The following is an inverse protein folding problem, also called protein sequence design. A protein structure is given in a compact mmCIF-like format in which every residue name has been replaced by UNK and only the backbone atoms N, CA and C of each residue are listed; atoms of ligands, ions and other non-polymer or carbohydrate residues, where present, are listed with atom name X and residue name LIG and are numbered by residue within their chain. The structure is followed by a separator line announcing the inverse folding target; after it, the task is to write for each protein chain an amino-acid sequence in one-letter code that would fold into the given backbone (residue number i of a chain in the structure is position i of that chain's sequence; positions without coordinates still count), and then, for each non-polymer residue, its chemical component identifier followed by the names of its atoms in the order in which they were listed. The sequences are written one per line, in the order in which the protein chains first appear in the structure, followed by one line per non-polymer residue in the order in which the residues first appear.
data_IF_991495912309
#
_entry.id   IF_991495912309
#
_cell.length_a   1.000
_cell.length_b   1.000
_cell.length_c   1.000
_cell.angle_alpha   90.00
_cell.angle_beta   90.00
_cell.angle_gamma   90.00
#
_symmetry.space_group_name_H-M   'P 1'
#
loop_
_entity.id
_entity.type
_entity.pdbx_description
1 polymer ?
#
# COMPACT_ATOMS: atom_id res chain seq x y z
N UNK A 1 -3.81 -27.51 16.70
CA UNK A 1 -3.87 -26.61 17.05
C UNK A 1 -4.62 -25.87 16.72
N UNK A 2 -5.26 -24.31 17.55
CA UNK A 2 -6.47 -23.40 17.45
C UNK A 2 -6.00 -22.77 15.85
N UNK A 3 -6.73 -22.53 14.85
CA UNK A 3 -6.31 -22.54 13.61
C UNK A 3 -7.17 -21.01 14.13
N UNK A 4 -6.25 -19.65 14.26
CA UNK A 4 -7.04 -18.52 14.24
C UNK A 4 -7.57 -18.30 13.06
N UNK A 5 -9.35 -17.90 12.65
CA UNK A 5 -9.58 -17.75 11.69
C UNK A 5 -9.15 -16.19 10.63
N UNK A 6 -8.82 -15.65 11.37
CA UNK A 6 -8.06 -14.07 11.06
C UNK A 6 -6.87 -13.42 11.73
N UNK A 7 -6.16 -13.02 11.29
CA UNK A 7 -5.09 -12.13 11.95
C UNK A 7 -4.43 -11.39 11.32
N UNK A 8 -3.10 -10.90 11.48
CA UNK A 8 -1.51 -10.19 11.17
C UNK A 8 -1.18 -10.44 10.98
N UNK A 9 -0.30 -10.00 9.95
CA UNK A 9 0.97 -11.13 9.48
C UNK A 9 2.09 -9.78 9.25
N UNK A 10 3.47 -9.75 9.87
CA UNK A 10 4.33 -9.00 9.79
C UNK A 10 5.51 -10.16 9.09
N UNK A 11 6.56 -9.37 7.98
CA UNK A 11 7.99 -10.39 7.90
C UNK A 11 8.47 -9.40 7.65
N UNK A 12 9.81 -9.39 9.03
CA UNK A 12 10.75 -8.56 8.98
C UNK A 12 12.01 -9.28 9.03
N UNK A 13 13.53 -8.64 8.50
CA UNK A 13 14.37 -9.20 8.66
C UNK A 13 15.31 -7.65 9.65
N UNK A 14 16.05 -8.61 10.27
CA UNK A 14 16.71 -7.38 10.97
C UNK A 14 16.38 -6.24 11.76
N UNK A 15 17.21 -6.02 12.81
CA UNK A 15 16.61 -4.92 13.93
C UNK A 15 16.25 -3.94 13.45
N UNK A 16 16.11 -3.36 12.78
CA UNK A 16 15.76 -1.87 11.77
C UNK A 16 14.36 -2.22 11.70
N UNK A 17 13.93 -3.43 10.77
CA UNK A 17 12.44 -3.41 10.51
C UNK A 17 11.67 -3.86 11.67
N UNK A 18 12.61 -4.81 12.40
CA UNK A 18 11.77 -5.16 13.94
C UNK A 18 11.40 -4.43 14.83
N UNK A 19 12.16 -3.35 14.91
CA UNK A 19 11.81 -2.26 15.57
C UNK A 19 10.86 -1.50 14.87
N UNK A 20 10.40 -1.40 13.42
CA UNK A 20 9.74 -0.60 13.18
C UNK A 20 8.07 -1.28 13.15
N UNK A 21 8.05 -2.71 13.18
CA UNK A 21 7.24 -3.58 13.06
C UNK A 21 6.19 -3.70 14.42
N UNK A 22 7.25 -3.57 15.92
CA UNK A 22 6.91 -3.12 16.77
C UNK A 22 5.86 -2.01 17.09
N UNK A 23 6.03 -0.49 16.44
CA UNK A 23 5.71 0.32 16.56
C UNK A 23 4.27 0.27 16.17
N UNK A 24 4.33 -0.59 14.59
CA UNK A 24 3.35 -0.84 13.87
C UNK A 24 1.93 -1.18 14.70
N UNK A 25 2.74 -2.28 15.00
CA UNK A 25 1.48 -3.43 16.26
C UNK A 25 1.36 -2.88 17.48
N UNK A 26 2.51 -1.63 18.08
CA UNK A 26 1.70 -1.11 19.13
C UNK A 26 0.62 -0.03 18.67
N UNK A 27 0.60 0.53 17.65
CA UNK A 27 -0.47 1.47 17.10
C UNK A 27 -1.83 0.61 17.03
N UNK A 28 -1.62 -0.70 16.45
CA UNK A 28 -2.58 -1.48 16.88
C UNK A 28 -3.22 -2.00 17.26
N UNK A 29 -2.65 -2.88 18.79
CA UNK A 29 -3.14 -3.01 19.62
C UNK A 29 -3.94 -1.90 20.43
N UNK A 30 -3.85 -0.09 20.16
CA UNK A 30 -4.48 0.36 20.97
C UNK A 30 -5.39 0.55 20.52
N UNK A 31 -6.32 0.13 19.12
CA UNK A 31 -6.78 0.16 18.57
C UNK A 31 -7.82 -0.84 18.65
N UNK A 32 -7.20 -2.40 18.67
CA UNK A 32 -7.71 -3.50 18.95
C UNK A 32 -6.59 -4.27 19.67
N UNK A 33 -6.65 -4.40 21.31
CA UNK A 33 -6.13 -5.44 22.12
C UNK A 33 -6.10 -6.80 21.72
N UNK A 34 -7.17 -7.33 21.38
CA UNK A 34 -7.59 -9.14 20.46
C UNK A 34 -6.62 -9.40 19.65
N UNK A 35 -6.54 -8.08 18.79
CA UNK A 35 -5.58 -8.70 17.76
C UNK A 35 -4.54 -9.77 17.39
N UNK A 36 -4.75 -10.92 16.62
CA UNK A 36 -3.90 -12.03 16.54
C UNK A 36 -2.77 -11.21 15.51
N UNK A 37 -1.10 -11.62 16.04
CA UNK A 37 -0.81 -10.48 15.57
C UNK A 37 0.54 -11.89 15.49
N UNK A 38 1.07 -12.21 14.06
CA UNK A 38 2.68 -13.10 14.01
C UNK A 38 3.96 -12.28 13.22
N UNK A 39 4.64 -12.52 13.70
CA UNK A 39 6.22 -11.66 13.18
C UNK A 39 6.89 -13.15 12.89
N UNK A 40 6.87 -13.35 11.59
CA UNK A 40 8.05 -14.00 10.81
C UNK A 40 9.24 -12.92 10.74
N UNK A 41 10.53 -13.39 11.81
CA UNK A 41 12.51 -12.69 11.31
C UNK A 41 12.92 -13.82 11.46
N UNK A 42 14.09 -13.46 11.10
CA UNK A 42 15.60 -13.83 11.34
C UNK A 42 16.21 -14.10 12.61
N UNK A 43 15.50 -13.05 13.15
CA UNK A 43 16.15 -12.66 14.65
C UNK A 43 15.61 -13.74 15.88
N UNK A 44 15.48 -14.34 16.87
CA UNK A 44 15.05 -14.87 17.97
C UNK A 44 15.46 -13.54 19.07
N UNK A 45 13.68 -13.20 19.02
CA UNK A 45 13.62 -12.26 19.48
C UNK A 45 12.05 -12.35 20.71
N UNK A 46 12.23 -11.75 22.08
CA UNK A 46 11.05 -12.00 22.59
C UNK A 46 10.25 -10.50 23.31
N UNK A 47 8.94 -10.04 22.63
CA UNK A 47 8.33 -9.23 22.45
C UNK A 47 6.69 -9.86 22.66
N UNK A 48 6.13 -9.58 24.12
CA UNK A 48 4.62 -10.22 24.35
C UNK A 48 3.67 -9.36 23.22
N UNK A 49 3.99 -8.53 22.46
CA UNK A 49 2.56 -7.47 21.46
C UNK A 49 2.20 -8.83 20.00
N UNK A 50 3.35 -9.68 20.26
CA UNK A 50 2.71 -10.72 19.09
C UNK A 50 2.78 -12.51 19.83
N UNK A 51 1.51 -12.34 19.58
CA UNK A 51 0.97 -14.14 19.68
C UNK A 51 1.87 -14.75 19.61
N UNK A 52 2.46 -15.15 18.41
CA UNK A 52 3.53 -15.74 18.04
C UNK A 52 4.89 -15.44 17.08
N UNK A 53 5.73 -15.84 17.30
CA UNK A 53 7.37 -15.33 16.24
C UNK A 53 8.13 -16.50 15.98
N UNK A 54 7.55 -16.47 14.14
CA UNK A 54 8.22 -17.38 13.68
C UNK A 54 9.79 -17.24 13.22
N UNK A 55 10.79 -17.82 13.63
CA UNK A 55 12.16 -17.57 13.39
C UNK A 55 12.51 -18.66 12.03
N UNK A 56 12.65 -17.77 10.81
CA UNK A 56 13.33 -18.01 10.18
C UNK A 56 14.51 -17.43 9.53
N UNK A 57 15.53 -18.22 9.46
CA UNK A 57 17.40 -17.45 9.70
C UNK A 57 16.93 -17.48 7.87
N UNK A 58 18.09 -16.47 7.47
CA UNK A 58 18.24 -15.62 6.51
C UNK A 58 19.85 -15.61 6.13
N UNK A 59 20.60 -15.74 5.52
CA UNK A 59 21.96 -15.36 4.53
C UNK A 59 21.97 -13.76 4.52
N UNK A 60 21.80 -13.03 5.29
CA UNK A 60 21.92 -11.45 5.12
C UNK A 60 22.95 -10.99 3.99
N UNK A 61 24.03 -11.41 4.04
CA UNK A 61 25.19 -11.40 3.50
C UNK A 61 24.84 -11.33 1.87
N UNK A 62 23.75 -11.89 1.24
CA UNK A 62 23.59 -12.17 0.32
C UNK A 62 22.23 -11.51 -0.03
N UNK A 63 22.63 -9.67 -0.49
CA UNK A 63 21.59 -8.89 -0.82
C UNK A 63 20.05 -9.72 -1.08
N UNK A 64 20.44 -10.37 -2.59
CA UNK A 64 19.26 -11.34 -2.88
C UNK A 64 18.52 -11.94 -1.87
N UNK A 65 18.95 -12.16 -0.99
CA UNK A 65 17.94 -13.62 0.37
C UNK A 65 17.36 -12.62 0.97
N UNK A 66 17.69 -10.91 1.21
CA UNK A 66 16.65 -9.98 2.07
C UNK A 66 15.95 -9.72 0.98
N UNK A 67 15.86 -9.49 -0.53
CA UNK A 67 14.63 -9.03 -1.09
C UNK A 67 13.93 -10.02 -1.21
N UNK A 68 14.07 -11.25 -1.66
CA UNK A 68 13.05 -12.33 -1.46
C UNK A 68 12.27 -12.83 0.03
N UNK A 69 13.03 -12.39 1.09
CA UNK A 69 12.25 -12.59 2.37
C UNK A 69 11.06 -12.52 2.32
N UNK A 70 10.64 -11.02 1.95
CA UNK A 70 9.15 -10.98 2.52
C UNK A 70 8.53 -12.04 1.05
N UNK A 71 8.60 -11.63 0.15
CA UNK A 71 7.72 -12.78 -1.20
C UNK A 71 7.85 -14.51 -0.63
N UNK A 72 9.06 -14.91 0.08
CA UNK A 72 9.23 -16.43 0.77
C UNK A 72 8.12 -16.58 1.67
N UNK A 73 8.17 -16.00 2.76
CA UNK A 73 7.54 -15.76 3.88
C UNK A 73 5.67 -15.72 3.79
N UNK A 74 5.40 -14.38 3.56
CA UNK A 74 4.22 -14.13 3.60
C UNK A 74 3.33 -14.90 3.19
N UNK A 75 2.96 -15.94 2.47
CA UNK A 75 1.83 -16.55 2.21
C UNK A 75 2.02 -18.23 3.38
N UNK A 76 3.04 -18.82 3.09
CA UNK A 76 3.57 -20.04 4.20
C UNK A 76 3.38 -20.07 5.30
N UNK A 77 4.21 -19.44 5.93
CA UNK A 77 4.12 -18.74 7.45
C UNK A 77 3.23 -17.83 7.55
N UNK A 78 2.15 -17.68 7.06
CA UNK A 78 0.82 -17.14 7.73
C UNK A 78 0.11 -18.26 8.71
N UNK A 79 -0.47 -18.41 9.73
CA UNK A 79 -1.07 -19.66 10.26
C UNK A 79 -2.39 -19.17 10.63
N UNK A 80 -2.71 -17.79 9.77
CA UNK A 80 -4.22 -17.94 9.84
C UNK A 80 -5.08 -18.11 8.16
N UNK A 81 -6.74 -18.60 8.27
CA UNK A 81 -7.13 -18.80 7.05
C UNK A 81 -7.33 -17.72 6.40
N UNK A 82 -7.31 -16.37 7.29
CA UNK A 82 -7.19 -14.80 6.63
C UNK A 82 -6.56 -14.43 7.17
N UNK A 83 -5.88 -13.51 6.25
CA UNK A 83 -4.61 -12.54 6.70
C UNK A 83 -4.33 -11.13 6.32
N UNK A 84 -4.70 -10.47 6.73
CA UNK A 84 -3.64 -8.88 6.36
C UNK A 84 -2.44 -9.08 6.62
N UNK A 85 -1.61 -8.88 5.96
CA UNK A 85 -0.30 -8.81 5.82
C UNK A 85 0.07 -7.39 5.73
N UNK A 86 1.17 -6.52 6.36
CA UNK A 86 1.16 -4.92 6.77
C UNK A 86 3.00 -5.06 6.52
N UNK A 87 3.62 -4.34 5.88
CA UNK A 87 5.25 -3.62 5.92
C UNK A 87 5.39 -3.37 7.14
N UNK A 88 6.56 -3.21 7.59
CA UNK A 88 6.66 -3.04 9.12
C UNK A 88 6.44 -1.54 9.15
N UNK A 89 7.05 -0.43 8.41
CA UNK A 89 6.67 0.87 8.34
C UNK A 89 5.63 1.36 8.32
N UNK A 90 4.96 0.79 8.71
CA UNK A 90 3.24 0.93 8.92
C UNK A 90 3.02 1.74 10.05
N UNK A 91 1.37 2.19 9.67
CA UNK A 91 0.62 2.07 11.54
C UNK A 91 -0.69 2.60 11.29
N UNK A 92 -1.56 1.90 12.63
CA UNK A 92 -2.35 2.04 12.43
C UNK A 92 -3.44 3.28 13.00
N UNK A 93 -4.58 3.74 12.29
CA UNK A 93 -5.35 4.95 12.68
C UNK A 93 -6.49 4.71 12.87
N UNK A 94 -6.97 2.79 12.69
CA UNK A 94 -8.43 3.04 13.22
C UNK A 94 -8.55 1.36 13.03
N UNK A 95 -9.65 0.68 13.22
CA UNK A 95 -10.00 -0.57 13.37
C UNK A 95 -10.19 -1.16 12.10
N UNK A 96 -9.49 -2.31 11.59
CA UNK A 96 -9.18 -2.67 10.49
C UNK A 96 -9.92 -4.24 10.36
N UNK A 97 -11.03 -4.70 11.32
CA UNK A 97 -11.32 -5.71 11.25
C UNK A 97 -12.32 -6.23 10.23
N UNK A 98 -12.98 -5.36 9.78
CA UNK A 98 -14.37 -5.14 8.48
C UNK A 98 -13.75 -5.12 7.16
N UNK A 99 -12.03 -5.41 7.34
CA UNK A 99 -11.73 -6.01 5.72
C UNK A 99 -11.62 -6.85 5.25
N UNK A 100 -11.63 -7.94 6.45
CA UNK A 100 -11.70 -9.35 6.25
C UNK A 100 -12.89 -10.08 5.77
N UNK A 101 -13.83 -9.32 5.81
CA UNK A 101 -15.42 -9.79 5.09
C UNK A 101 -15.13 -9.83 3.57
N UNK A 102 -13.99 -8.81 3.07
CA UNK A 102 -14.00 -8.83 1.62
C UNK A 102 -13.65 -10.20 0.71
N UNK A 103 -13.20 -11.44 1.74
CA UNK A 103 -12.54 -12.13 1.44
C UNK A 103 -13.58 -13.51 1.20
N UNK A 104 -14.76 -12.92 1.84
CA UNK A 104 -15.69 -13.88 1.43
C UNK A 104 -16.22 -13.63 0.08
N UNK A 105 -16.07 -12.96 -0.91
CA UNK A 105 -15.94 -12.64 -1.87
C UNK A 105 -14.85 -12.34 -3.03
N UNK A 106 -13.84 -12.24 -2.57
CA UNK A 106 -12.60 -11.97 -3.46
C UNK A 106 -11.42 -13.40 -2.31
N UNK A 107 -10.38 -13.63 -3.52
CA UNK A 107 -9.41 -14.59 -2.86
C UNK A 107 -8.25 -13.66 -2.43
N UNK A 108 -7.93 -12.17 -3.04
CA UNK A 108 -7.17 -11.51 -2.18
C UNK A 108 -7.18 -9.56 -2.54
N UNK A 109 -6.73 -8.88 -1.66
CA UNK A 109 -7.38 -7.75 -1.65
C UNK A 109 -5.78 -6.92 -1.60
N UNK A 110 -5.49 -5.57 -2.33
CA UNK A 110 -4.84 -4.66 -2.32
C UNK A 110 -4.81 -3.05 -2.97
N UNK A 111 -4.11 -2.09 -2.24
CA UNK A 111 -4.42 -1.13 -3.15
C UNK A 111 -3.21 -0.60 -3.93
N UNK A 112 -3.43 0.22 -5.09
CA UNK A 112 -3.01 0.53 -5.63
C UNK A 112 -1.77 1.56 -5.48
N UNK A 113 -0.19 0.65 -5.85
CA UNK A 113 0.50 1.98 -6.14
C UNK A 113 0.51 3.60 -6.55
N UNK A 114 0.34 4.29 -5.39
CA UNK A 114 0.59 5.69 -6.35
C UNK A 114 1.58 6.32 -7.59
N UNK A 115 2.79 5.75 -7.65
CA UNK A 115 3.99 6.18 -8.23
C UNK A 115 4.96 5.50 -9.43
N UNK A 116 4.88 4.12 -8.82
CA UNK A 116 5.24 3.14 -9.71
C UNK A 116 5.44 3.20 -11.26
N UNK A 117 6.36 3.50 -12.21
CA UNK A 117 5.91 3.25 -13.46
C UNK A 117 6.15 2.32 -14.27
N UNK A 118 6.20 1.56 -13.60
CA UNK A 118 6.70 -0.37 -14.01
C UNK A 118 5.49 -0.57 -13.85
N UNK A 119 5.29 -1.87 -15.39
CA UNK A 119 4.39 -2.28 -16.16
C UNK A 119 4.43 -3.78 -16.58
N UNK A 120 3.37 -4.54 -15.64
CA UNK A 120 3.77 -6.53 -15.71
C UNK A 120 3.53 -6.57 -17.10
N UNK A 121 4.08 -7.70 -17.97
CA UNK A 121 4.02 -8.28 -19.04
C UNK A 121 3.17 -9.43 -19.10
N UNK A 122 2.13 -9.74 -19.86
CA UNK A 122 1.42 -10.38 -20.43
C UNK A 122 2.11 -11.93 -20.60
N UNK A 123 1.56 -12.20 -19.64
CA UNK A 123 2.19 -14.29 -19.68
C UNK A 123 2.22 -14.75 -20.67
N UNK A 124 1.21 -15.06 -21.91
CA UNK A 124 1.08 -15.24 -23.38
C UNK A 124 1.90 -14.98 -24.03
N UNK A 125 2.30 -12.98 -24.07
CA UNK A 125 2.64 -12.81 -25.24
C UNK A 125 4.01 -12.00 -24.89
N UNK A 126 4.17 -11.87 -23.51
CA UNK A 126 5.54 -11.34 -22.64
C UNK A 126 5.31 -9.52 -23.44
N UNK A 127 4.38 -8.80 -23.74
CA UNK A 127 4.10 -7.76 -23.86
C UNK A 127 3.25 -6.81 -23.31
N UNK A 128 4.35 -5.76 -22.45
CA UNK A 128 3.97 -4.83 -21.74
C UNK A 128 2.69 -4.40 -21.93
N UNK A 129 1.63 -4.54 -20.69
CA UNK A 129 0.62 -4.09 -20.69
C UNK A 129 0.28 -2.52 -20.21
N UNK A 130 0.15 -1.99 -20.71
CA UNK A 130 0.26 0.00 -20.78
C UNK A 130 -0.58 -0.41 -19.30
N UNK A 131 -1.88 -0.56 -19.76
CA UNK A 131 -2.84 0.12 -18.64
C UNK A 131 -3.36 -0.75 -17.67
N UNK A 132 -2.23 -1.59 -17.43
CA UNK A 132 -1.91 -2.54 -16.20
C UNK A 132 -1.15 -1.78 -15.08
N UNK A 133 -1.60 -1.27 -13.98
CA UNK A 133 -1.01 -0.69 -12.89
C UNK A 133 -0.68 -1.41 -12.45
N UNK A 134 0.23 -1.50 -11.18
CA UNK A 134 1.06 -2.30 -10.40
C UNK A 134 0.37 -1.55 -9.16
N UNK A 135 0.13 -2.57 -8.10
CA UNK A 135 -0.07 -2.70 -6.71
C UNK A 135 0.78 -2.43 -5.50
N UNK A 136 0.81 -1.58 -4.95
CA UNK A 136 1.94 -1.49 -3.44
C UNK A 136 1.65 -3.18 -2.65
N UNK A 137 2.51 -4.32 -2.39
CA UNK A 137 2.38 -4.85 -1.73
C UNK A 137 2.89 -4.96 -0.30
N UNK A 138 2.38 -3.69 0.05
CA UNK A 138 2.78 -3.42 1.33
C UNK A 138 1.89 -3.77 2.67
N UNK A 139 1.16 -4.11 1.77
CA UNK A 139 -0.90 -3.93 2.64
C UNK A 139 -0.82 -5.52 1.34
N UNK A 140 -1.70 -6.25 2.31
CA UNK A 140 -2.29 -7.46 1.15
C UNK A 140 -2.82 -8.23 2.24
N UNK A 141 -4.00 -8.15 1.82
CA UNK A 141 -5.28 -8.81 2.21
C UNK A 141 -5.61 -10.17 1.64
N UNK A 142 -5.73 -11.57 2.02
CA UNK A 142 -5.36 -13.01 1.28
C UNK A 142 -5.86 -13.96 2.55
N UNK A 143 -6.43 -14.81 1.53
CA UNK A 143 -7.07 -16.05 2.19
C UNK A 143 -5.93 -17.35 1.98
N UNK A 144 -6.25 -18.35 2.86
CA UNK A 144 -5.75 -19.55 2.47
C UNK A 144 -6.79 -20.46 1.62
N UNK A 145 -6.38 -20.72 0.50
CA UNK A 145 -6.97 -21.74 -0.44
C UNK A 145 -5.72 -22.00 -1.82
N UNK A 146 -6.37 -22.86 -2.08
CA UNK A 146 -5.62 -24.05 -3.31
C UNK A 146 -4.70 -22.24 -4.65
N UNK A 147 -5.62 -21.34 -4.53
CA UNK A 147 -5.80 -20.20 -5.75
C UNK A 147 -4.59 -19.95 -4.98
N UNK A 148 -5.01 -19.08 -4.28
CA UNK A 148 -3.74 -18.10 -3.63
C UNK A 148 -2.36 -18.58 -3.26
N UNK A 149 -2.11 -20.36 -2.98
CA UNK A 149 -1.32 -20.77 -2.48
C UNK A 149 -0.68 -20.75 -4.16
N UNK A 150 -1.17 -21.36 -5.39
CA UNK A 150 -0.54 -20.97 -6.92
C UNK A 150 0.11 -20.01 -6.94
N UNK A 151 -0.83 -18.80 -6.72
CA UNK A 151 -0.67 -17.79 -6.66
C UNK A 151 0.78 -16.71 -6.62
N UNK A 152 0.72 -17.38 -4.70
CA UNK A 152 1.80 -16.54 -3.81
C UNK A 152 3.22 -17.31 -4.33
N UNK A 153 2.82 -18.79 -4.50
CA UNK A 153 4.23 -19.60 -5.24
C UNK A 153 4.76 -19.09 -6.38
N UNK A 154 3.86 -18.87 -7.01
CA UNK A 154 3.86 -18.06 -8.70
C UNK A 154 4.71 -16.45 -8.56
N UNK A 155 4.04 -15.87 -7.70
CA UNK A 155 4.71 -14.90 -7.32
C UNK A 155 6.56 -15.20 -6.69
N UNK A 156 6.56 -15.74 -6.16
CA UNK A 156 8.05 -15.90 -5.46
C UNK A 156 8.62 -16.19 -6.42
N UNK A 157 8.39 -17.50 -7.62
CA UNK A 157 8.78 -17.93 -8.53
C UNK A 157 9.69 -16.74 -9.53
N UNK A 158 8.49 -15.88 -10.20
CA UNK A 158 8.72 -14.96 -10.96
C UNK A 158 9.70 -14.00 -10.90
N UNK A 159 9.65 -13.29 -9.10
CA UNK A 159 10.53 -12.57 -8.29
C UNK A 159 11.83 -12.88 -8.57
N UNK A 160 11.89 -14.51 -7.82
CA UNK A 160 13.21 -15.21 -7.60
C UNK A 160 14.05 -15.11 -9.04
N UNK A 161 13.30 -15.86 -10.31
CA UNK A 161 13.65 -15.73 -11.70
C UNK A 161 14.67 -14.39 -12.10
N UNK A 162 13.23 -13.42 -11.64
CA UNK A 162 13.96 -11.53 -12.15
C UNK A 162 15.47 -11.04 -11.58
N UNK A 163 15.71 -11.62 -10.34
CA UNK A 163 16.72 -11.63 -9.51
C UNK A 163 17.92 -12.19 -9.81
N UNK A 164 17.90 -13.34 -9.89
CA UNK A 164 18.73 -14.34 -10.75
C UNK A 164 19.34 -14.11 -11.93
N UNK A 165 18.08 -13.60 -13.34
CA UNK A 165 18.63 -12.95 -14.04
C UNK A 165 19.46 -11.50 -14.19
N UNK A 166 18.93 -10.86 -13.12
CA UNK A 166 19.42 -9.56 -12.82
C UNK A 166 18.57 -8.51 -13.75
N UNK A 167 17.31 -8.97 -14.48
CA UNK A 167 16.03 -8.14 -14.81
C UNK A 167 15.44 -7.27 -14.10
N UNK A 168 15.74 -7.33 -12.79
CA UNK A 168 14.78 -6.73 -11.43
C UNK A 168 14.89 -5.00 -12.30
N UNK A 169 16.52 -4.75 -12.73
CA UNK A 169 16.21 -3.23 -12.82
C UNK A 169 16.03 -2.14 -11.67
N UNK A 170 15.01 -1.38 -12.26
CA UNK A 170 14.59 -0.23 -10.75
C UNK A 170 13.02 -1.00 -10.23
N UNK A 171 12.60 -2.33 -10.88
CA UNK A 171 11.66 -3.07 -10.52
C UNK A 171 11.60 -3.63 -9.14
N UNK A 172 10.55 -3.80 -8.09
CA UNK A 172 10.69 -4.54 -7.05
C UNK A 172 9.94 -5.66 -6.91
N UNK A 173 9.32 -6.10 -6.19
CA UNK A 173 8.07 -7.42 -6.11
C UNK A 173 7.13 -6.92 -6.54
N UNK A 174 6.58 -5.93 -6.78
CA UNK A 174 4.87 -5.65 -7.06
C UNK A 174 4.82 -5.74 -8.69
N UNK A 175 5.94 -5.50 -9.81
CA UNK A 175 5.82 -6.22 -10.97
C UNK A 175 5.43 -7.27 -10.81
N UNK A 176 6.16 -8.40 -10.41
CA UNK A 176 6.15 -10.00 -10.18
C UNK A 176 4.98 -10.41 -9.97
N UNK A 177 4.12 -9.30 -8.79
CA UNK A 177 2.93 -10.15 -8.15
C UNK A 177 2.00 -9.64 -8.86
N UNK A 178 2.01 -8.71 -9.95
CA UNK A 178 1.20 -8.23 -10.82
C UNK A 178 0.58 -9.91 -12.22
N UNK A 179 2.24 -9.95 -12.34
CA UNK A 179 2.73 -10.81 -13.24
C UNK A 179 1.77 -12.04 -12.88
N UNK A 180 2.35 -12.56 -11.56
CA UNK A 180 1.60 -13.70 -10.74
C UNK A 180 -0.20 -13.38 -10.90
N UNK A 181 -0.50 -12.51 -10.41
CA UNK A 181 -1.73 -12.50 -10.58
C UNK A 181 -2.27 -12.60 -12.26
N UNK A 182 -1.79 -12.06 -13.11
CA UNK A 182 -2.25 -12.90 -14.66
C UNK A 182 -2.14 -13.97 -14.83
N UNK A 183 -1.36 -15.02 -14.33
CA UNK A 183 -1.09 -16.53 -14.75
C UNK A 183 -2.30 -16.84 -13.27
N UNK A 184 -2.76 -16.69 -12.66
CA UNK A 184 -3.66 -17.22 -11.64
C UNK A 184 -4.88 -17.05 -11.62
N UNK A 185 -5.91 -17.47 -11.33
CA UNK A 185 -7.58 -17.24 -10.77
C UNK A 185 -7.74 -16.77 -10.29
N UNK A 186 -7.01 -16.38 -9.38
CA UNK A 186 -7.23 -15.31 -8.03
C UNK A 186 -8.47 -13.94 -8.54
N UNK A 187 -9.59 -13.65 -7.72
CA UNK A 187 -10.03 -12.83 -7.83
C UNK A 187 -9.54 -11.76 -6.81
N UNK A 188 -8.75 -10.65 -7.30
CA UNK A 188 -8.26 -9.84 -6.78
C UNK A 188 -9.34 -8.63 -6.59
N UNK A 189 -9.32 -7.71 -5.21
CA UNK A 189 -10.26 -6.92 -4.99
C UNK A 189 -9.03 -5.84 -4.68
N UNK A 190 -9.77 -4.53 -5.45
CA UNK A 190 -8.41 -2.87 -5.31
C UNK A 190 -9.13 -1.73 -4.27
N UNK A 191 -8.37 -2.14 -3.18
CA UNK A 191 -8.54 -1.24 -1.91
C UNK A 191 -8.60 0.10 -2.37
N UNK A 192 -9.22 1.33 -1.87
CA UNK A 192 -8.96 2.82 -1.50
C UNK A 192 -7.22 2.85 -0.98
N UNK A 193 -6.79 3.78 -1.15
CA UNK A 193 -5.91 4.44 -0.49
C UNK A 193 -5.92 4.72 0.88
N UNK A 194 -7.13 4.58 1.61
CA UNK A 194 -7.52 4.74 2.87
C UNK A 194 -6.45 3.21 3.61
N UNK A 195 -6.82 2.50 2.99
CA UNK A 195 -6.25 1.05 3.55
C UNK A 195 -4.58 0.73 3.42
N UNK A 196 -4.50 1.87 2.79
CA UNK A 196 -2.63 1.55 2.56
C UNK A 196 -2.46 3.37 2.05
N UNK A 197 -1.81 4.13 2.96
CA UNK A 197 -1.64 5.59 2.83
C UNK A 197 -0.26 5.54 2.87
N UNK A 198 0.41 5.75 1.30
CA UNK A 198 1.37 5.79 0.71
C UNK A 198 2.06 7.05 1.63
N UNK A 199 2.15 7.92 2.70
CA UNK A 199 2.35 8.80 2.46
C UNK A 199 3.57 9.85 2.33
N UNK A 200 5.00 8.96 1.73
CA UNK A 200 5.73 9.43 0.52
C UNK A 200 5.38 10.00 -0.65
N UNK A 201 4.26 9.83 -0.66
CA UNK A 201 3.61 9.84 -2.39
C UNK A 201 2.46 10.81 -2.26
N UNK A 202 1.89 11.57 -3.39
CA UNK A 202 0.61 12.21 -3.91
C UNK A 202 -0.14 11.19 -4.01
N UNK A 203 -1.70 11.13 -3.11
CA UNK A 203 -2.62 10.32 -3.55
C UNK A 203 -4.03 10.90 -3.00
N UNK A 204 -4.94 10.34 -3.53
CA UNK A 204 -6.33 10.86 -3.55
C UNK A 204 -7.31 10.07 -2.27
N UNK A 205 -8.13 10.88 -1.35
CA UNK A 205 -8.42 10.15 -0.31
C UNK A 205 -10.45 10.28 -0.45
N UNK A 206 -11.04 9.45 0.05
CA UNK A 206 -12.67 9.87 -0.26
C UNK A 206 -12.60 9.34 1.66
N UNK A 207 -12.45 8.18 2.29
CA UNK A 207 -12.30 7.53 3.30
C UNK A 207 -11.80 7.97 4.37
N UNK A 208 -11.90 8.02 6.08
CA UNK A 208 -10.80 7.78 6.70
C UNK A 208 -9.73 6.49 6.52
N UNK A 209 -8.15 7.47 6.29
CA UNK A 209 -7.40 6.58 6.85
C UNK A 209 -7.73 5.71 7.95
N UNK A 210 -7.23 3.90 7.22
CA UNK A 210 -7.29 2.87 8.40
C UNK A 210 -5.28 2.70 8.40
N UNK A 211 -4.82 2.69 7.67
CA UNK A 211 -3.62 2.01 7.92
C UNK A 211 -2.56 3.56 6.86
N UNK A 212 -1.21 4.14 7.78
CA UNK A 212 -0.41 5.08 7.36
C UNK A 212 0.72 4.02 6.99
N UNK A 213 1.20 4.14 5.78
CA UNK A 213 2.17 3.71 4.57
C UNK A 213 3.22 4.56 4.82
N UNK A 214 4.04 4.62 5.80
CA UNK A 214 5.49 5.50 5.77
C UNK A 214 6.27 5.92 7.09
N UNK A 215 7.33 6.03 6.95
CA UNK A 215 7.79 6.38 8.22
C UNK A 215 7.90 7.66 8.57
N UNK A 216 8.03 8.01 9.60
CA UNK A 216 7.50 9.56 9.97
C UNK A 216 8.05 9.59 11.62
N UNK A 217 8.62 10.65 12.21
CA UNK A 217 8.68 10.89 13.19
C UNK A 217 7.79 11.10 14.29
N UNK A 218 6.45 11.71 14.25
CA UNK A 218 5.39 11.60 14.77
C UNK A 218 4.19 11.41 14.00
N UNK A 219 4.08 9.98 14.18
CA UNK A 219 2.45 9.22 13.36
C UNK A 219 1.26 9.83 13.78
N UNK A 220 0.93 10.18 14.65
CA UNK A 220 -0.15 11.08 15.55
C UNK A 220 -0.41 11.98 14.83
N UNK A 221 0.78 13.11 14.80
CA UNK A 221 0.25 14.25 13.68
C UNK A 221 0.14 13.52 12.31
N UNK A 222 0.59 12.75 11.89
CA UNK A 222 0.25 12.44 10.49
C UNK A 222 -1.27 11.99 10.35
N UNK A 223 -1.42 11.48 11.15
CA UNK A 223 -3.09 10.54 11.74
C UNK A 223 -4.15 11.78 11.77
N UNK A 224 -3.83 12.39 12.55
CA UNK A 224 -4.76 13.73 13.21
C UNK A 224 -5.10 14.41 11.59
N UNK A 225 -3.77 15.12 10.82
CA UNK A 225 -4.01 15.42 9.46
C UNK A 225 -4.13 14.66 8.25
N UNK A 226 -4.49 13.33 8.14
CA UNK A 226 -4.92 12.64 7.11
C UNK A 226 -6.94 12.44 7.87
N UNK A 227 -6.83 12.36 9.10
CA UNK A 227 -7.96 11.83 9.35
C UNK A 227 -9.32 13.85 10.02
N UNK A 228 -8.32 14.63 9.77
CA UNK A 228 -8.75 15.89 10.35
C UNK A 228 -10.18 16.37 9.51
N UNK A 229 -10.31 15.52 8.29
CA UNK A 229 -11.45 15.67 7.47
C UNK A 229 -12.50 14.11 7.55
N UNK A 230 -13.14 13.85 8.43
CA UNK A 230 -14.04 13.07 8.42
C UNK A 230 -14.83 12.83 7.21
N UNK A 231 -14.85 11.23 6.63
CA UNK A 231 -14.98 10.43 5.75
C UNK A 231 -16.22 11.14 4.80
N UNK A 232 -16.45 11.37 3.37
CA UNK A 232 -17.19 12.28 3.27
C UNK A 232 -16.48 13.65 2.21
N UNK A 233 -15.74 13.61 2.15
CA UNK A 233 -14.81 14.89 1.48
C UNK A 233 -13.37 14.62 0.40
N UNK A 234 -14.07 14.71 -0.48
CA UNK A 234 -12.45 14.40 -1.55
C UNK A 234 -11.66 14.77 -1.06
N UNK A 235 -10.00 14.91 -0.56
CA UNK A 235 -9.24 15.13 -0.92
C UNK A 235 -7.88 14.68 -0.94
N UNK A 236 -6.59 15.54 -1.43
CA UNK A 236 -5.52 14.81 -2.09
C UNK A 236 -4.37 15.00 -1.09
N UNK A 237 -3.47 13.97 -0.69
CA UNK A 237 -2.12 14.09 0.46
C UNK A 237 -1.38 14.52 -0.39
N UNK A 238 -0.76 16.18 0.35
CA UNK A 238 0.48 16.74 -0.61
C UNK A 238 1.74 16.12 0.69
N UNK A 239 2.84 14.95 0.23
CA UNK A 239 3.75 14.92 1.18
C UNK A 239 4.85 15.96 1.93
N UNK A 240 5.00 17.09 0.85
CA UNK A 240 6.13 17.68 0.96
C UNK A 240 5.44 18.52 2.40
N UNK A 241 4.29 18.95 2.63
CA UNK A 241 3.56 20.13 3.30
C UNK A 241 2.69 18.87 4.53
N UNK A 242 2.96 17.47 4.21
CA UNK A 242 2.21 16.50 5.18
C UNK A 242 0.83 17.20 5.68
N UNK A 243 -0.16 17.40 4.34
CA UNK A 243 -1.55 17.97 4.86
C UNK A 243 -2.20 17.70 4.00
N UNK A 244 -3.67 17.18 4.20
CA UNK A 244 -4.55 16.60 2.76
C UNK A 244 -5.12 18.81 2.82
N UNK A 245 -5.04 18.66 1.24
CA UNK A 245 -5.91 19.24 -0.08
C UNK A 245 -7.96 19.22 -0.09
N UNK A 246 -8.24 20.36 0.04
CA UNK A 246 -9.47 19.83 -0.41
C UNK A 246 -9.59 20.09 -1.43
N UNK A 247 -10.70 19.63 -2.37
CA UNK A 247 -11.43 19.64 -3.48
C UNK A 247 -12.56 20.83 -3.21
N UNK A 248 -12.21 22.16 -4.12
CA UNK A 248 -13.18 23.23 -3.31
C UNK A 248 -14.53 22.62 -4.77
N UNK A 249 -15.63 22.64 -3.76
CA UNK A 249 -16.59 22.52 -4.24
C UNK A 249 -18.05 23.32 -4.72
N UNK A 250 -19.19 23.08 -5.37
CA UNK A 250 -19.53 24.29 -5.90
C UNK A 250 -19.68 25.69 -5.83
N UNK A 251 -20.31 26.18 -5.17
CA UNK A 251 -20.03 28.08 -5.27
C UNK A 251 -18.75 28.64 -5.40
N UNK A 252 -17.70 27.83 -4.49
CA UNK A 252 -16.42 28.03 -4.43
C UNK A 252 -15.45 27.75 -5.13
N UNK A 253 -15.74 26.79 -6.01
CA UNK A 253 -15.44 26.80 -7.21
C UNK A 253 -15.67 27.71 -8.41
N UNK A 254 -17.09 27.83 -8.44
CA UNK A 254 -17.58 28.66 -10.01
C UNK A 254 -17.05 30.31 -9.17
N UNK A 255 -17.19 30.78 -7.94
CA UNK A 255 -16.45 31.91 -8.05
C UNK A 255 -14.68 32.11 -8.15
N UNK A 256 -13.99 31.53 -7.99
CA UNK A 256 -12.78 31.30 -8.48
C UNK A 256 -12.80 30.96 -9.73
N UNK A 257 -13.33 30.17 -10.60
CA UNK A 257 -13.08 30.50 -12.41
C UNK A 257 -13.88 31.64 -13.00
N UNK A 258 -15.09 32.34 -12.18
CA UNK A 258 -16.11 32.87 -12.83
C UNK A 258 -15.01 34.47 -12.53
N UNK A 259 -13.98 34.20 -11.48
CA UNK A 259 -13.30 35.73 -11.22
C UNK A 259 -12.10 35.61 -12.11
N UNK A 260 -11.10 34.05 -12.16
CA UNK A 260 -10.55 34.21 -13.20
C UNK A 260 -10.85 34.54 -14.57
N UNK A 261 -11.87 34.06 -15.45
CA UNK A 261 -12.35 34.24 -16.39
C UNK A 261 -12.51 35.74 -16.53
N UNK A 262 -13.17 36.36 -15.59
CA UNK A 262 -13.29 37.49 -15.82
C UNK A 262 -12.35 38.45 -16.13
N UNK A 263 -10.77 38.15 -14.79
CA UNK A 263 -9.25 38.65 -14.98
C UNK A 263 -8.75 38.33 -16.89
N UNK A 264 -9.43 37.24 -17.04
CA UNK A 264 -8.63 36.54 -18.30
C UNK A 264 -8.79 37.52 -19.26
N UNK A 265 -10.59 37.63 -19.43
CA UNK A 265 -11.42 38.72 -20.53
C UNK A 265 -10.67 40.13 -20.20
N UNK A 266 -10.55 40.35 -19.66
CA UNK A 266 -10.14 41.78 -19.10
C UNK A 266 -8.77 42.20 -19.55
N UNK A 267 -8.11 41.39 -19.26
CA UNK A 267 -6.25 41.29 -19.59
C UNK A 267 -6.57 40.86 -21.22
N UNK A 268 -7.07 40.35 -22.18
CA UNK A 268 -7.22 40.19 -23.28
C UNK A 268 -7.85 41.61 -24.28
N UNK A 269 -8.68 42.16 -23.28
CA UNK A 269 -9.46 43.10 -24.19
C UNK A 269 -8.45 44.20 -23.76
N UNK A 270 -7.35 44.65 -23.00
CA UNK A 270 -6.66 45.27 -22.81
C UNK A 270 -5.45 45.43 -23.74
N UNK A 271 -5.34 44.30 -23.91
CA UNK A 271 -4.27 43.85 -25.11
C UNK A 271 -4.63 43.63 -26.09
N UNK A 272 -5.53 43.34 -26.89
CA UNK A 272 -6.07 44.24 -28.14
C UNK A 272 -6.33 45.83 -28.64
N UNK A 273 -6.28 46.20 -27.37
CA UNK A 273 -6.47 47.88 -27.71
C UNK A 273 -5.30 48.48 -27.60
N UNK A 274 -4.39 47.74 -26.78
CA UNK A 274 -2.59 47.94 -26.90
C UNK A 274 -2.38 47.68 -28.00
N UNK A 275 -2.57 46.46 -28.28
CA UNK A 275 -2.21 46.03 -29.99
C UNK A 275 -2.49 47.08 -31.24
N UNK A 276 -4.09 47.91 -31.19
CA UNK A 276 -5.15 48.48 -32.43
C UNK A 276 -3.82 49.98 -32.12
N UNK A 277 -3.28 50.18 -30.82
CA UNK A 277 -2.60 51.60 -30.83
C UNK A 277 -0.96 51.72 -31.51
N UNK A 278 -0.87 50.37 -32.39
CA UNK A 278 0.56 50.94 -32.31
C UNK A 278 0.53 49.81 -34.53
N UNK A 279 -0.68 50.47 -35.02
CA UNK A 279 -1.22 50.25 -36.62
C UNK A 279 -1.65 51.97 -36.78
#
# INVERSE_FOLDING_TARGET
MNNQKMGYLYVATGDKYIKEAIVSVTSLKKINESAHITLVTDKNINNSLFDKIIIRPVDIKHYKEGLLYKVRHIYHDSPYEKTLFVDTDTYFCDDCQEIFETLDFFDVAVAPDPTDPNKAKSPQTNKVLAACEVYNTGVILFKKSANNEFFFQRWLEIYESKIINKTVGKENDQTSFIEAWLESNCKMYVLSHAWNARTPFFFTLKDSVKIIHGRHSNHEIIKNELNKLPGKQHRCWQPIKNRCIKKKQGWEYQFKTTGKKIKDYVLTGLRQKLSQKWL
#
